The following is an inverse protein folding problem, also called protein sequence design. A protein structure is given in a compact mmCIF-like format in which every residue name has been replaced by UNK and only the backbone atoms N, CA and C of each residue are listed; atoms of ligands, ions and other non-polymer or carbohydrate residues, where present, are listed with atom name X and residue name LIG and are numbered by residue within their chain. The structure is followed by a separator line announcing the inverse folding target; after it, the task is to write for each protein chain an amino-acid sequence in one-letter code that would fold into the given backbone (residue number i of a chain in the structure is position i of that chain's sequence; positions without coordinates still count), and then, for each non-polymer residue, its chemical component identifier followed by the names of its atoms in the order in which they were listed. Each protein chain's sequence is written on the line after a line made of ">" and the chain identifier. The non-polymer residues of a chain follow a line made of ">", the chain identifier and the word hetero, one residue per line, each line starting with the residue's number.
data_IF_870272384009
#
_entry.id   IF_870272384009
#
_cell.length_a   1.000
_cell.length_b   1.000
_cell.length_c   1.000
_cell.angle_alpha   90.00
_cell.angle_beta   90.00
_cell.angle_gamma   90.00
#
_symmetry.space_group_name_H-M   'P 1'
#
loop_
_entity.id
_entity.type
_entity.pdbx_description
1 polymer ?
#
# COMPACT_ATOMS: atom_id res chain seq x y z
N UNK A 1 12.24 -24.35 0.55
CA UNK A 1 11.91 -23.03 -0.05
C UNK A 1 11.32 -23.32 -1.57
N UNK A 2 10.33 -23.07 -2.38
CA UNK A 2 10.33 -22.92 -3.43
C UNK A 2 11.48 -22.18 -4.61
N UNK A 3 11.38 -22.14 -5.96
CA UNK A 3 12.22 -21.29 -6.91
C UNK A 3 10.96 -19.93 -6.59
N UNK A 4 10.03 -20.37 -6.26
CA UNK A 4 8.34 -19.31 -6.57
C UNK A 4 8.83 -17.95 -5.27
N UNK A 5 9.02 -18.85 -4.05
CA UNK A 5 9.37 -18.14 -2.98
C UNK A 5 10.96 -17.40 -2.99
N UNK A 6 11.52 -17.83 -3.58
CA UNK A 6 12.65 -17.15 -3.51
C UNK A 6 12.25 -16.09 -4.44
N UNK A 7 12.02 -16.19 -6.08
CA UNK A 7 11.76 -14.92 -6.79
C UNK A 7 10.69 -14.32 -6.14
N UNK A 8 9.47 -14.21 -5.08
CA UNK A 8 8.77 -13.62 -4.56
C UNK A 8 9.52 -12.18 -3.45
N UNK A 9 10.58 -13.50 -2.68
CA UNK A 9 11.42 -12.78 -1.62
C UNK A 9 12.40 -11.62 -2.11
N UNK A 10 12.78 -12.23 -3.46
CA UNK A 10 13.75 -10.99 -4.33
C UNK A 10 13.15 -9.26 -4.80
N UNK A 11 11.81 -9.82 -5.27
CA UNK A 11 10.82 -9.02 -5.62
C UNK A 11 10.70 -7.67 -4.54
N UNK A 12 10.27 -8.62 -3.72
CA UNK A 12 9.52 -7.90 -2.45
C UNK A 12 10.66 -6.98 -1.50
N UNK A 13 11.91 -7.16 -1.49
CA UNK A 13 13.20 -6.69 -1.09
C UNK A 13 13.30 -5.80 -2.03
N UNK A 14 13.17 -5.79 -3.27
CA UNK A 14 13.89 -5.05 -4.06
C UNK A 14 12.43 -3.68 -3.96
N UNK A 15 11.74 -3.90 -3.85
CA UNK A 15 10.26 -3.05 -3.72
C UNK A 15 10.51 -2.65 -2.34
N UNK A 16 11.05 -3.09 -1.48
CA UNK A 16 11.06 -2.19 0.28
C UNK A 16 11.77 -0.85 -0.07
N UNK A 17 13.48 -1.60 -0.86
CA UNK A 17 13.90 -1.07 -0.57
C UNK A 17 14.17 0.09 -1.23
N UNK A 18 13.64 0.22 -2.66
CA UNK A 18 13.48 0.96 -3.44
C UNK A 18 12.26 2.51 -2.88
N UNK A 19 11.34 1.90 -1.96
CA UNK A 19 10.17 2.30 -1.46
C UNK A 19 11.29 3.33 -0.32
N UNK A 20 11.93 3.01 0.50
CA UNK A 20 12.36 3.37 1.71
C UNK A 20 13.61 4.27 1.30
N UNK A 21 14.59 4.07 0.38
CA UNK A 21 15.79 4.31 -0.23
C UNK A 21 15.98 5.91 0.02
N UNK A 22 14.61 7.00 -0.74
CA UNK A 22 14.19 7.87 -1.06
C UNK A 22 14.30 8.78 0.40
N UNK A 23 13.55 8.15 1.17
CA UNK A 23 13.33 8.47 2.46
C UNK A 23 14.27 8.93 3.23
N UNK A 24 14.56 7.46 3.41
CA UNK A 24 16.42 7.63 4.17
C UNK A 24 17.29 8.80 3.85
N UNK A 25 17.46 8.65 2.26
CA UNK A 25 18.60 9.60 1.59
C UNK A 25 18.01 11.09 2.72
N UNK A 26 16.90 11.09 2.38
CA UNK A 26 16.30 12.62 2.94
C UNK A 26 17.27 13.12 4.35
N UNK A 27 16.48 11.58 5.32
CA UNK A 27 16.84 12.11 7.19
C UNK A 27 17.84 11.91 7.01
N UNK A 28 18.96 11.16 5.87
CA UNK A 28 20.39 11.54 6.21
C UNK A 28 20.82 13.17 5.85
N UNK A 29 19.83 13.89 4.79
CA UNK A 29 20.62 14.80 4.18
C UNK A 29 19.73 16.04 5.05
N UNK A 30 19.13 15.78 6.06
CA UNK A 30 18.26 16.97 6.56
C UNK A 30 19.40 16.41 8.23
N UNK A 31 19.76 15.67 8.17
CA UNK A 31 20.78 15.26 9.52
C UNK A 31 22.62 16.23 8.90
N UNK A 32 23.03 16.31 8.24
CA UNK A 32 24.37 16.41 7.66
C UNK A 32 24.02 18.04 7.59
N UNK A 33 22.92 18.70 7.26
CA UNK A 33 22.85 20.13 6.84
C UNK A 33 22.83 20.64 8.96
N UNK A 34 21.81 20.07 9.87
CA UNK A 34 22.01 20.34 10.78
C UNK A 34 23.36 20.14 11.79
N UNK A 35 24.28 19.54 11.08
CA UNK A 35 25.15 19.43 11.56
C UNK A 35 26.42 20.64 11.15
N UNK A 36 26.28 20.94 9.93
CA UNK A 36 26.86 22.16 9.58
C UNK A 36 26.04 23.48 9.94
N UNK A 37 25.19 23.60 10.83
CA UNK A 37 24.96 24.73 11.67
C UNK A 37 24.93 24.59 13.06
N UNK A 38 25.91 23.46 13.28
CA UNK A 38 26.09 23.30 14.56
C UNK A 38 25.20 22.40 15.55
N UNK A 39 23.90 22.82 15.13
CA UNK A 39 23.01 21.67 15.67
C UNK A 39 21.73 22.71 16.26
N UNK A 40 22.34 24.19 15.60
CA UNK A 40 20.97 25.12 16.33
C UNK A 40 19.98 25.84 15.35
N UNK A 41 19.24 24.63 14.45
CA UNK A 41 18.71 25.04 13.08
C UNK A 41 17.06 24.39 13.53
N UNK A 42 16.33 25.35 13.69
CA UNK A 42 15.46 24.43 14.45
C UNK A 42 14.16 24.59 12.85
N UNK A 43 14.98 24.63 11.64
CA UNK A 43 13.98 24.38 10.51
C UNK A 43 14.55 23.29 10.15
N UNK A 44 15.93 23.04 10.23
CA UNK A 44 16.51 21.69 9.62
C UNK A 44 16.22 20.46 10.37
N UNK A 45 15.83 20.62 11.95
CA UNK A 45 15.19 19.96 13.19
C UNK A 45 13.90 19.28 12.63
N UNK A 46 13.16 20.12 11.98
CA UNK A 46 11.60 20.13 11.95
C UNK A 46 11.49 19.43 10.82
N UNK A 47 12.30 19.51 9.46
CA UNK A 47 12.49 19.26 8.45
C UNK A 47 12.64 17.28 8.86
N UNK A 48 14.52 17.11 9.41
CA UNK A 48 14.74 16.17 9.50
C UNK A 48 13.73 15.00 10.57
N UNK A 49 12.64 15.44 11.60
CA UNK A 49 11.51 15.45 11.97
C UNK A 49 10.50 14.70 10.71
N UNK A 50 10.47 15.52 10.26
CA UNK A 50 9.20 15.47 9.13
C UNK A 50 9.74 14.24 8.48
N UNK A 51 10.60 14.42 7.94
CA UNK A 51 11.17 13.23 6.96
C UNK A 51 11.54 11.72 7.86
N UNK A 52 11.85 11.72 8.65
CA UNK A 52 11.52 10.38 9.39
C UNK A 52 10.40 9.39 10.09
N UNK A 53 8.98 10.72 10.01
CA UNK A 53 8.07 10.25 10.11
C UNK A 53 7.10 9.85 9.12
N UNK A 54 7.68 10.17 7.97
CA UNK A 54 7.31 9.74 6.91
C UNK A 54 7.93 8.14 6.54
N UNK A 55 9.31 8.09 7.03
CA UNK A 55 9.88 6.76 6.63
C UNK A 55 8.72 5.88 8.02
N UNK A 56 8.80 6.25 9.17
CA UNK A 56 7.95 5.76 9.70
C UNK A 56 6.83 5.66 9.62
N UNK A 57 5.84 6.02 9.07
CA UNK A 57 4.43 5.81 7.96
C UNK A 57 4.98 4.35 7.15
N UNK A 58 5.88 5.18 6.34
CA UNK A 58 5.86 3.74 5.52
C UNK A 58 6.78 2.20 5.78
N UNK A 59 7.36 2.19 7.01
CA UNK A 59 7.56 1.06 7.97
C UNK A 59 6.42 0.14 8.21
N UNK A 60 5.64 1.28 9.02
CA UNK A 60 4.35 0.65 9.92
C UNK A 60 3.79 0.33 8.68
N UNK A 61 3.02 0.08 7.96
CA UNK A 61 2.30 0.37 6.51
C UNK A 61 3.02 -0.94 6.23
N UNK A 62 3.84 -0.64 5.73
CA UNK A 62 5.04 -2.41 5.49
C UNK A 62 4.49 -4.00 5.68
N UNK A 63 4.78 -3.42 7.59
CA UNK A 63 5.09 -4.40 8.31
C UNK A 63 3.25 -4.58 8.62
N UNK A 64 2.35 -3.87 8.49
CA UNK A 64 1.13 -3.93 8.63
C UNK A 64 0.70 -4.82 7.63
N UNK A 65 0.61 -4.73 5.94
CA UNK A 65 -0.08 -5.13 5.01
C UNK A 65 1.38 -6.73 4.45
N UNK A 66 2.13 -6.26 4.66
CA UNK A 66 3.09 -7.95 4.32
C UNK A 66 3.69 -7.95 5.55
N UNK A 67 3.70 -8.35 6.35
CA UNK A 67 4.81 -9.00 7.46
C UNK A 67 3.32 -10.29 8.18
N UNK A 68 4.47 -10.78 8.45
CA UNK A 68 3.34 -11.86 9.61
C UNK A 68 2.71 -11.68 10.93
N UNK A 69 3.20 -11.18 11.64
CA UNK A 69 2.13 -10.40 12.86
C UNK A 69 2.46 -8.49 12.95
N UNK A 70 1.49 -7.96 12.12
CA UNK A 70 1.78 -6.94 12.05
C UNK A 70 0.82 -5.96 13.41
N UNK A 71 0.78 -4.97 13.40
CA UNK A 71 -0.07 -4.21 14.32
C UNK A 71 -1.45 -4.00 13.92
N UNK A 72 -2.11 -4.77 13.05
CA UNK A 72 -3.08 -4.92 12.68
C UNK A 72 -3.91 -5.33 13.76
N UNK A 73 -5.27 -4.26 14.35
CA UNK A 73 -5.90 -4.77 15.25
C UNK A 73 -7.55 -4.69 14.99
N UNK A 74 -7.82 -3.28 14.33
CA UNK A 74 -9.71 -2.95 13.86
C UNK A 74 -9.02 -1.79 12.61
N UNK A 75 -10.00 -1.90 12.46
CA UNK A 75 -10.37 -0.62 11.52
C UNK A 75 -10.02 0.68 11.70
N UNK A 76 -10.04 1.43 13.06
CA UNK A 76 -8.80 2.40 13.42
C UNK A 76 -7.85 2.54 13.15
N UNK A 77 -6.90 1.44 13.24
CA UNK A 77 -5.87 1.25 13.14
C UNK A 77 -5.09 1.28 11.80
N UNK A 78 -5.84 0.23 10.72
CA UNK A 78 -6.37 0.57 9.41
C UNK A 78 -6.11 1.19 8.63
N UNK A 79 -7.27 2.42 9.08
CA UNK A 79 -7.26 3.56 8.63
C UNK A 79 -6.17 4.65 8.67
N UNK A 80 -5.53 4.39 9.73
CA UNK A 80 -4.15 5.20 10.53
C UNK A 80 -3.16 4.94 9.51
N UNK A 81 -2.55 3.62 9.63
CA UNK A 81 -1.71 2.70 8.08
C UNK A 81 -2.26 3.51 7.23
N UNK A 82 -2.78 3.51 6.55
CA UNK A 82 -3.18 3.73 5.16
C UNK A 82 -3.18 4.91 5.05
N UNK A 83 -3.44 5.84 5.94
CA UNK A 83 -4.24 7.33 5.19
C UNK A 83 -2.59 7.32 5.70
N UNK A 84 -1.80 7.08 6.22
CA UNK A 84 -0.23 7.90 7.24
C UNK A 84 0.53 7.38 6.05
N UNK A 85 0.38 6.03 5.15
CA UNK A 85 1.18 5.56 4.03
C UNK A 85 0.83 6.36 2.63
N UNK A 86 -0.32 6.87 2.60
CA UNK A 86 -0.65 7.85 1.39
C UNK A 86 -0.33 9.07 1.15
N UNK A 87 -0.27 9.57 2.47
CA UNK A 87 0.35 11.17 3.09
C UNK A 87 1.96 11.07 2.32
N UNK A 88 2.12 9.62 3.07
CA UNK A 88 3.83 9.61 3.00
C UNK A 88 4.40 9.43 1.55
N UNK A 89 3.34 9.06 0.42
CA UNK A 89 3.71 9.15 -0.92
C UNK A 89 3.19 10.43 -2.02
N UNK A 90 2.39 11.06 -1.48
CA UNK A 90 1.46 12.46 -1.88
C UNK A 90 2.98 13.46 -2.31
N UNK A 91 2.88 14.26 -3.25
CA UNK A 91 3.79 15.03 -3.49
C UNK A 91 2.62 16.40 -4.14
N UNK A 92 3.30 17.18 -5.17
CA UNK A 92 2.93 18.72 -5.23
C UNK A 92 1.63 18.16 -6.23
N UNK A 93 1.92 17.34 -6.93
CA UNK A 93 1.13 16.62 -8.09
C UNK A 93 0.16 15.69 -7.92
N UNK A 94 0.01 14.96 -6.92
CA UNK A 94 -0.48 13.46 -6.63
C UNK A 94 -1.13 14.03 -4.75
N UNK A 95 -2.50 13.79 -4.98
CA UNK A 95 -3.22 14.09 -3.35
C UNK A 95 -4.20 12.91 -3.39
N UNK A 96 -4.28 12.46 -2.09
CA UNK A 96 -5.70 11.46 -2.33
C UNK A 96 -6.54 11.81 -0.63
N UNK A 97 -7.74 11.75 -1.59
CA UNK A 97 -8.90 11.45 -0.45
C UNK A 97 -9.59 10.11 0.06
N UNK A 98 -9.72 9.84 0.98
CA UNK A 98 -10.25 8.34 1.56
C UNK A 98 -11.96 8.33 2.44
N UNK A 99 -12.48 7.94 1.24
CA UNK A 99 -14.08 7.30 2.18
C UNK A 99 -13.85 6.39 2.59
N UNK A 100 -14.43 5.79 3.23
CA UNK A 100 -14.35 4.47 4.27
C UNK A 100 -16.01 4.20 4.71
N UNK A 101 -16.41 3.00 3.84
CA UNK A 101 -17.52 2.17 4.27
C UNK A 101 -17.43 0.84 5.21
N UNK A 102 -16.97 0.91 5.76
CA UNK A 102 -16.17 -0.49 6.72
C UNK A 102 -16.99 -0.52 8.06
N UNK A 103 -17.42 -1.92 8.21
CA UNK A 103 -17.88 -2.63 9.65
C UNK A 103 -16.43 -2.41 10.57
N UNK A 104 -16.24 -2.30 11.64
CA UNK A 104 -15.33 -2.62 12.48
C UNK A 104 -15.11 -4.38 13.11
N UNK A 105 -16.81 -5.04 12.92
CA UNK A 105 -16.33 -6.20 12.70
C UNK A 105 -15.70 -7.36 11.97
N UNK A 106 -14.86 -6.85 11.21
CA UNK A 106 -14.07 -7.01 9.93
C UNK A 106 -13.33 -8.15 10.37
N UNK A 107 -13.11 -9.36 9.92
CA UNK A 107 -11.73 -10.17 10.45
C UNK A 107 -10.90 -9.82 10.11
N UNK A 108 -9.46 -9.81 10.90
CA UNK A 108 -8.30 -9.24 10.58
C UNK A 108 -7.80 -9.35 9.00
N UNK A 109 -7.58 -10.11 8.53
CA UNK A 109 -7.34 -10.60 7.00
C UNK A 109 -7.95 -9.83 6.67
N UNK A 110 -9.26 -8.88 6.19
CA UNK A 110 -9.85 -8.64 5.25
C UNK A 110 -9.36 -7.15 5.50
N UNK A 111 -8.96 -6.51 7.20
CA UNK A 111 -8.01 -4.88 6.52
C UNK A 111 -6.57 -5.45 6.03
N UNK A 112 -5.56 -6.44 6.25
CA UNK A 112 -4.75 -6.79 5.84
C UNK A 112 -5.26 -6.76 4.23
N UNK A 113 -5.70 -7.15 3.47
CA UNK A 113 -6.55 -7.18 1.90
C UNK A 113 -6.74 -6.04 1.83
N UNK A 114 -7.44 -5.01 2.54
CA UNK A 114 -7.85 -3.79 2.06
C UNK A 114 -6.17 -2.87 1.65
N UNK A 115 -5.42 -2.98 3.03
CA UNK A 115 -4.03 -1.92 2.57
C UNK A 115 -3.42 -2.70 1.62
N UNK A 116 -3.43 -4.01 1.06
CA UNK A 116 -2.48 -4.41 -0.41
C UNK A 116 -3.49 -4.24 -1.81
N UNK A 117 -5.00 -3.83 -1.30
CA UNK A 117 -5.66 -3.68 -2.02
C UNK A 117 -5.84 -2.22 -2.53
N UNK A 118 -5.43 -1.13 -1.24
CA UNK A 118 -5.51 0.13 -1.40
C UNK A 118 -4.05 0.34 -2.39
N UNK A 119 -3.05 -0.23 -2.19
CA UNK A 119 -1.77 0.14 -2.81
C UNK A 119 -1.69 0.15 -3.83
N UNK A 120 -2.11 -1.26 -3.95
CA UNK A 120 -2.47 -1.49 -5.50
C UNK A 120 -3.17 -0.24 -6.58
N UNK A 121 -4.46 0.07 -5.96
CA UNK A 121 -5.43 1.06 -6.38
C UNK A 121 -4.76 2.61 -6.23
N UNK A 122 -4.09 2.83 -5.06
CA UNK A 122 -3.31 4.21 -4.94
C UNK A 122 -2.52 4.34 -5.98
N UNK A 123 -1.78 3.06 -6.46
CA UNK A 123 -0.56 3.08 -7.76
C UNK A 123 -1.18 3.37 -8.43
N UNK A 124 -1.98 2.95 -9.30
CA UNK A 124 -3.06 3.08 -10.16
C UNK A 124 -3.39 4.32 -10.65
N UNK A 125 -3.68 5.23 -9.61
CA UNK A 125 -4.11 7.05 -9.60
C UNK A 125 -2.66 7.61 -9.69
N UNK A 126 -2.36 7.97 -11.01
CA UNK A 126 -0.99 8.15 -11.03
C UNK A 126 -0.93 10.23 -10.65
N UNK A 127 -2.31 10.58 -10.74
CA UNK A 127 -2.00 12.04 -10.50
C UNK A 127 -3.07 12.27 -8.78
N UNK A 128 -3.41 11.19 -7.98
CA UNK A 128 -4.15 10.84 -7.21
C UNK A 128 -5.58 10.79 -7.60
N UNK A 129 -6.20 11.09 -6.26
CA UNK A 129 -8.35 11.24 -6.58
C UNK A 129 -7.96 10.65 -5.51
N UNK A 130 -9.93 10.12 -5.37
CA UNK A 130 -10.44 9.45 -4.44
C UNK A 130 -10.44 7.80 -4.35
N UNK A 131 -9.84 7.17 -3.20
CA UNK A 131 -10.10 6.16 -2.87
C UNK A 131 -11.75 5.95 -2.09
N UNK A 132 -12.53 5.07 -2.51
CA UNK A 132 -13.29 4.37 -1.30
C UNK A 132 -13.38 3.08 -1.00
N UNK A 133 -13.38 2.78 0.35
CA UNK A 133 -13.38 1.94 0.76
C UNK A 133 -14.73 0.77 1.01
N UNK A 134 -14.96 -0.15 1.21
CA UNK A 134 -16.38 -0.64 1.15
C UNK A 134 -16.41 -1.78 1.63
N UNK A 135 -16.15 -2.10 2.90
CA UNK A 135 -16.11 -3.33 3.36
C UNK A 135 -17.51 -3.74 4.84
N UNK A 136 -18.25 -4.77 4.36
CA UNK A 136 -19.33 -5.32 5.04
C UNK A 136 -19.49 -6.38 5.67
N UNK A 137 -19.39 -7.05 7.12
CA UNK A 137 -19.30 -8.09 8.10
C UNK A 137 -20.35 -9.31 7.49
N UNK A 138 -21.56 -8.49 6.99
CA UNK A 138 -22.48 -9.65 6.34
C UNK A 138 -22.47 -9.75 4.93
N UNK A 139 -21.78 -8.95 4.05
CA UNK A 139 -21.87 -8.81 2.88
C UNK A 139 -21.20 -9.86 2.41
N UNK A 140 -19.69 -10.11 3.05
CA UNK A 140 -19.03 -11.25 2.15
C UNK A 140 -17.97 -10.52 0.82
N UNK A 141 -18.04 -9.48 1.42
CA UNK A 141 -17.64 -8.73 0.22
C UNK A 141 -16.58 -7.25 0.47
N UNK A 142 -15.56 -7.33 -0.42
CA UNK A 142 -14.63 -6.51 -0.17
C UNK A 142 -14.66 -5.50 -1.09
N UNK A 143 -14.58 -3.59 -1.52
CA UNK A 143 -14.32 -3.56 -2.55
C UNK A 143 -13.49 -2.19 -2.43
N UNK A 144 -11.92 -2.65 -2.51
CA UNK A 144 -11.13 -0.93 -2.76
C UNK A 144 -11.46 -0.51 -4.13
N UNK A 145 -11.85 0.73 -4.24
CA UNK A 145 -12.28 0.94 -5.68
C UNK A 145 -11.38 2.79 -5.80
N UNK A 146 -10.72 3.17 -6.98
CA UNK A 146 -9.89 4.33 -7.16
C UNK A 146 -10.96 5.26 -8.11
N UNK A 147 -10.94 6.46 -7.93
CA UNK A 147 -10.87 7.32 -9.27
C UNK A 147 -10.42 8.59 -9.08
N UNK A 148 -9.95 9.06 -10.27
CA UNK A 148 -8.96 10.15 -10.47
C UNK A 148 -8.88 10.64 -11.88
N UNK A 149 -8.18 11.68 -12.23
CA UNK A 149 -7.80 12.22 -13.77
C UNK A 149 -7.03 11.08 -15.06
N UNK A 150 -6.19 10.32 -14.00
CA UNK A 150 -5.60 9.47 -14.87
C UNK A 150 -5.32 7.94 -13.96
N UNK A 151 -5.85 6.78 -14.83
CA UNK A 151 -5.70 5.69 -14.45
C UNK A 151 -4.98 4.51 -15.14
N UNK A 152 -3.85 3.94 -14.70
CA UNK A 152 -2.83 3.85 -15.05
C UNK A 152 -2.38 2.64 -14.68
N UNK A 153 -2.76 0.99 -14.71
CA UNK A 153 -2.97 -0.07 -14.26
C UNK A 153 -1.43 -1.18 -14.93
N UNK A 154 -1.36 -1.78 -13.59
CA UNK A 154 0.05 -2.77 -14.28
C UNK A 154 -0.71 -3.73 -15.50
N UNK A 155 0.27 -4.17 -16.77
CA UNK A 155 -0.28 -4.96 -17.36
C UNK A 155 -0.47 -6.12 -16.94
N UNK A 156 0.23 -6.72 -16.09
CA UNK A 156 -0.03 -8.04 -16.11
C UNK A 156 -0.91 -8.26 -14.60
N UNK A 157 -1.23 -7.40 -13.99
CA UNK A 157 -1.97 -7.26 -12.52
C UNK A 157 -2.84 -8.61 -12.68
N UNK A 158 -3.42 -9.00 -13.47
CA UNK A 158 -5.15 -9.77 -14.22
C UNK A 158 -4.00 -11.16 -13.61
N UNK A 159 -2.86 -11.17 -14.65
CA UNK A 159 -2.66 -12.70 -15.22
C UNK A 159 -2.19 -13.14 -13.42
N UNK A 160 -0.83 -12.16 -12.93
CA UNK A 160 -0.52 -12.30 -11.60
C UNK A 160 -1.33 -12.58 -10.15
N UNK A 161 -2.67 -12.05 -10.43
CA UNK A 161 -3.73 -12.41 -9.53
C UNK A 161 -4.28 -14.17 -9.91
N UNK A 162 -4.23 -14.04 -11.10
CA UNK A 162 -4.75 -15.15 -11.54
C UNK A 162 -3.64 -16.76 -11.35
N UNK A 163 -2.28 -16.37 -10.79
CA UNK A 163 -1.23 -17.48 -10.49
C UNK A 163 -0.30 -17.19 -11.27
N UNK A 164 -0.32 -16.41 -12.81
CA UNK A 164 0.85 -16.44 -13.70
C UNK A 164 2.19 -15.97 -13.29
N UNK A 165 3.07 -16.27 -12.76
CA UNK A 165 4.39 -15.36 -11.97
C UNK A 165 5.50 -15.01 -13.25
N UNK A 166 5.24 -15.04 -14.66
CA UNK A 166 5.93 -14.91 -15.77
C UNK A 166 6.06 -13.08 -15.92
N UNK A 167 7.47 -12.66 -15.26
CA UNK A 167 7.97 -11.46 -15.44
C UNK A 167 7.40 -10.48 -13.84
N UNK A 168 7.05 -11.18 -12.57
CA UNK A 168 7.00 -10.23 -11.89
C UNK A 168 7.86 -9.10 -12.07
N UNK A 169 6.99 -7.80 -11.28
CA UNK A 169 8.31 -6.90 -11.20
C UNK A 169 7.82 -6.77 -9.13
N UNK A 170 8.70 -5.65 -9.07
CA UNK A 170 8.69 -5.02 -7.33
C UNK A 170 7.18 -4.95 -7.39
N UNK A 171 6.42 -4.05 -8.37
CA UNK A 171 5.39 -3.20 -8.36
C UNK A 171 4.00 -3.98 -8.06
N UNK A 172 4.45 -5.33 -8.45
CA UNK A 172 3.55 -6.42 -8.34
C UNK A 172 3.40 -7.52 -7.22
N UNK A 173 4.01 -6.98 -6.17
CA UNK A 173 4.37 -7.87 -4.65
C UNK A 173 2.87 -7.97 -3.80
N UNK A 174 2.24 -6.66 -4.05
CA UNK A 174 1.06 -6.34 -3.13
C UNK A 174 0.26 -7.76 -3.91
N UNK A 175 -0.04 -7.82 -5.35
CA UNK A 175 -1.12 -8.59 -6.38
C UNK A 175 -0.42 -10.11 -5.91
N UNK A 176 0.94 -10.39 -5.90
CA UNK A 176 1.29 -11.63 -5.19
C UNK A 176 0.91 -12.39 -3.59
N UNK A 177 0.76 -11.14 -2.87
CA UNK A 177 0.30 -11.24 -1.35
C UNK A 177 -1.30 -11.74 -1.10
N UNK A 178 -2.04 -10.79 -2.31
CA UNK A 178 -3.18 -11.08 -2.67
C UNK A 178 -3.72 -12.35 -3.22
N UNK A 179 -2.99 -12.26 -3.85
CA UNK A 179 -3.22 -14.23 -4.76
C UNK A 179 -3.22 -15.19 -3.41
N UNK A 180 -2.11 -15.03 -2.28
CA UNK A 180 -1.74 -16.23 -1.44
C UNK A 180 -3.32 -15.83 -0.47
N UNK A 181 -3.67 -14.87 -0.09
CA UNK A 181 -4.83 -14.39 1.09
C UNK A 181 -6.19 -14.92 -0.25
N UNK A 182 -6.28 -14.78 -1.39
CA UNK A 182 -7.20 -15.45 -2.18
C UNK A 182 -7.60 -16.61 -1.92
N UNK A 183 -6.36 -17.31 -2.06
CA UNK A 183 -6.34 -19.26 -1.35
C UNK A 183 -6.72 -19.57 -0.32
N UNK A 184 -6.17 -18.79 0.23
CA UNK A 184 -5.91 -19.34 2.32
C UNK A 184 -7.49 -18.74 2.75
N UNK A 185 -8.09 -17.72 2.38
CA UNK A 185 -9.56 -17.16 2.61
C UNK A 185 -10.38 -17.95 1.71
N UNK A 186 -10.52 -18.42 1.03
CA UNK A 186 -11.39 -19.01 -0.35
C UNK A 186 -11.92 -17.82 -1.06
N UNK A 187 -11.82 -16.78 -1.31
CA UNK A 187 -12.11 -15.69 -1.87
C UNK A 187 -12.00 -15.70 -3.51
N UNK A 188 -12.61 -14.64 -3.93
CA UNK A 188 -12.61 -14.81 -5.82
C UNK A 188 -12.45 -12.94 -6.07
N UNK A 189 -11.46 -13.23 -6.56
CA UNK A 189 -11.12 -11.58 -6.98
C UNK A 189 -11.59 -10.64 -8.37
N UNK A 190 -12.20 -9.81 -8.52
CA UNK A 190 -13.02 -8.75 -9.73
C UNK A 190 -12.03 -8.12 -9.92
N UNK A 191 -11.50 -7.17 -10.96
CA UNK A 191 -11.24 -6.12 -11.50
C UNK A 191 -11.80 -5.52 -12.30
N UNK A 192 -12.31 -4.22 -12.32
CA UNK A 192 -13.04 -3.54 -12.91
C UNK A 192 -12.39 -2.39 -13.40
N UNK A 193 -12.37 -1.61 -14.80
CA UNK A 193 -11.48 -0.60 -14.80
C UNK A 193 -12.17 0.77 -15.87
N UNK A 194 -12.33 1.58 -15.87
CA UNK A 194 -12.66 2.55 -16.41
C UNK A 194 -11.53 3.80 -17.13
N UNK A 195 -11.91 4.65 -17.71
CA UNK A 195 -11.08 6.03 -18.24
C UNK A 195 -10.66 6.47 -17.23
N UNK A 196 -11.69 6.64 -15.94
CA UNK A 196 -10.94 6.93 -14.86
C UNK A 196 -11.48 6.57 -13.20
N UNK A 197 -10.89 5.33 -13.29
CA UNK A 197 -11.75 4.33 -12.74
C UNK A 197 -10.81 3.26 -12.21
N UNK A 198 -10.58 2.47 -10.96
CA UNK A 198 -10.07 1.43 -11.25
C UNK A 198 -10.60 0.61 -9.69
N UNK A 199 -10.99 -0.64 -9.92
CA UNK A 199 -11.44 -1.60 -8.46
C UNK A 199 -11.12 -2.98 -8.65
N UNK A 200 -10.58 -3.68 -7.06
CA UNK A 200 -10.75 -4.35 -6.84
C UNK A 200 -11.88 -4.91 -6.12
N UNK A 201 -12.34 -6.34 -6.25
CA UNK A 201 -13.65 -6.55 -5.69
C UNK A 201 -13.35 -7.85 -5.20
N UNK A 202 -13.62 -8.17 -3.69
CA UNK A 202 -13.15 -9.50 -2.98
C UNK A 202 -14.42 -10.09 -2.91
N UNK A 203 -14.86 -11.18 -3.11
CA UNK A 203 -15.94 -11.67 -2.77
C UNK A 203 -16.00 -13.43 -1.80
N UNK A 204 -16.61 -13.73 -1.17
CA UNK A 204 -16.59 -15.31 -0.63
C UNK A 204 -16.76 -15.97 -1.98
N UNK A 205 -16.02 -16.99 -2.24
CA UNK A 205 -16.15 -18.20 -2.76
C UNK A 205 -16.82 -19.16 -2.20
#
# INVERSE_FOLDING_TARGET
>A
MSDADLILSKVAVTRFSHDLAGVMSAVSNSLGLLGEFGGADAETLALATNNAEILLARLRFFRAAFGNDGPLTDLSGTRQLFEGWLKSVENRSTRFECVWDADDELPLFSFRLILLAGQIVAESLIRGGKITITAKAGAKRIVVAGTGQSVKTEPNLSAVLDGQDDGLTPKMTAAVFIRGMIKEQKLTCGINRTDDGFSLTFDAG
#
